data_IF_054782617862
#
_entry.id   IF_054782617862
#
_cell.length_a   1.000
_cell.length_b   1.000
_cell.length_c   1.000
_cell.angle_alpha   90.00
_cell.angle_beta   90.00
_cell.angle_gamma   90.00
#
_symmetry.space_group_name_H-M   'P 1'
#
loop_
_entity.id
_entity.type
_entity.pdbx_description
1 polymer ?
#
# COMPACT_ATOMS: atom_id res chain seq x y z
N UNK A 1 -27.11 -22.82 0.49
CA UNK A 1 -26.27 -24.00 0.73
C UNK A 1 -27.42 -24.98 -0.05
N UNK A 2 -28.86 -25.66 0.44
CA UNK A 2 -29.02 -26.34 -0.26
C UNK A 2 -28.81 -27.11 -1.72
N UNK A 3 -28.74 -26.01 -2.28
CA UNK A 3 -28.28 -27.16 -3.87
C UNK A 3 -26.65 -27.40 -3.52
N UNK A 4 -25.98 -26.80 -2.85
CA UNK A 4 -24.31 -27.41 -2.69
C UNK A 4 -24.62 -28.98 -1.61
N UNK A 5 -25.17 -28.64 -0.55
CA UNK A 5 -25.48 -29.99 -0.14
C UNK A 5 -25.79 -31.32 -0.44
N UNK A 6 -26.96 -31.16 -1.89
CA UNK A 6 -27.20 -31.96 -2.46
C UNK A 6 -26.46 -32.24 -3.72
N UNK A 7 -25.65 -31.25 -4.30
CA UNK A 7 -24.01 -32.00 -4.65
C UNK A 7 -23.13 -32.43 -4.28
N UNK A 8 -23.00 -32.12 -2.89
CA UNK A 8 -22.06 -32.44 -2.41
C UNK A 8 -21.94 -33.53 -0.95
N UNK A 9 -22.31 -34.74 -0.92
CA UNK A 9 -22.87 -35.68 0.04
C UNK A 9 -21.96 -36.15 1.41
N UNK A 10 -20.60 -35.19 1.24
CA UNK A 10 -19.80 -35.24 2.48
C UNK A 10 -19.73 -33.80 2.94
N UNK A 11 -20.77 -32.86 2.61
CA UNK A 11 -21.39 -32.07 3.17
C UNK A 11 -21.70 -31.86 4.30
N UNK A 12 -21.16 -31.08 5.22
CA UNK A 12 -22.34 -30.93 6.66
C UNK A 12 -23.18 -30.59 6.31
N UNK A 13 -24.31 -31.50 7.64
CA UNK A 13 -25.81 -31.20 7.31
C UNK A 13 -26.16 -30.12 7.19
N UNK A 14 -27.33 -29.69 7.04
CA UNK A 14 -27.93 -28.19 6.80
C UNK A 14 -28.91 -27.93 7.93
N UNK A 15 -28.78 -27.29 8.94
CA UNK A 15 -29.99 -26.61 9.67
C UNK A 15 -31.18 -26.32 9.56
N UNK A 16 -32.43 -26.39 10.24
CA UNK A 16 -33.91 -26.49 10.32
C UNK A 16 -34.04 -25.43 8.85
N UNK A 17 -34.01 -24.48 8.93
CA UNK A 17 -34.16 -23.68 8.13
C UNK A 17 -33.24 -23.55 6.40
N UNK A 18 -32.70 -24.84 6.11
CA UNK A 18 -32.06 -25.25 5.41
C UNK A 18 -30.62 -24.10 5.08
N UNK A 19 -29.99 -23.60 6.69
CA UNK A 19 -28.66 -22.91 6.09
C UNK A 19 -27.69 -23.62 6.83
N UNK A 20 -26.71 -22.93 7.45
CA UNK A 20 -25.83 -23.21 8.52
C UNK A 20 -25.53 -22.28 9.28
N UNK A 21 -26.70 -21.74 9.89
CA UNK A 21 -26.77 -20.57 10.84
C UNK A 21 -25.89 -21.15 11.68
N UNK A 22 -26.74 -21.76 12.19
CA UNK A 22 -26.55 -22.85 14.24
C UNK A 22 -25.49 -23.02 13.91
N UNK A 23 -24.45 -24.00 12.74
CA UNK A 23 -23.15 -24.97 12.63
C UNK A 23 -22.11 -23.95 12.40
N UNK A 24 -22.47 -22.45 11.59
CA UNK A 24 -20.95 -21.60 12.22
C UNK A 24 -21.39 -20.30 13.12
N UNK A 25 -20.83 -21.21 13.82
CA UNK A 25 -20.24 -20.25 15.15
C UNK A 25 -18.73 -19.50 14.97
N UNK A 26 -18.56 -18.23 15.01
CA UNK A 26 -17.38 -17.60 15.16
C UNK A 26 -17.18 -17.12 17.00
N UNK A 27 -15.71 -17.33 16.60
CA UNK A 27 -15.39 -16.35 18.34
C UNK A 27 -15.71 -15.01 18.95
N UNK A 28 -16.71 -14.45 18.10
CA UNK A 28 -17.68 -13.42 18.42
C UNK A 28 -17.88 -13.04 19.58
N UNK A 29 -18.72 -12.14 20.26
CA UNK A 29 -19.68 -12.25 21.08
C UNK A 29 -20.77 -12.70 20.72
N UNK A 30 -21.09 -12.13 19.62
CA UNK A 30 -22.46 -12.78 19.18
C UNK A 30 -22.43 -14.08 18.41
N UNK A 31 -21.00 -14.50 18.46
CA UNK A 31 -21.42 -16.36 17.96
C UNK A 31 -21.52 -16.58 16.80
N UNK A 32 -21.68 -14.92 15.86
CA UNK A 32 -21.86 -14.67 14.65
C UNK A 32 -21.15 -13.81 13.52
N UNK A 33 -21.47 -13.30 11.87
CA UNK A 33 -20.01 -12.71 11.54
C UNK A 33 -21.35 -11.48 12.34
N UNK A 34 -20.31 -10.19 12.62
CA UNK A 34 -20.42 -9.12 13.20
C UNK A 34 -20.60 -7.99 11.77
N UNK A 35 -21.81 -7.49 11.39
CA UNK A 35 -22.23 -6.28 10.47
C UNK A 35 -21.71 -5.54 11.47
N UNK A 36 -22.16 -5.14 12.67
CA UNK A 36 -21.83 -4.37 14.05
C UNK A 36 -21.57 -4.82 15.30
N UNK A 37 -20.28 -3.77 15.54
CA UNK A 37 -19.70 -4.27 16.72
C UNK A 37 -19.61 -3.41 17.71
N UNK A 38 -20.72 -3.63 18.78
CA UNK A 38 -20.90 -2.92 20.08
C UNK A 38 -19.34 -2.72 20.82
N UNK A 39 -19.14 -4.11 21.10
CA UNK A 39 -17.92 -3.65 21.25
C UNK A 39 -16.94 -2.50 20.95
N UNK A 40 -16.67 -2.33 19.24
CA UNK A 40 -15.75 -1.40 19.00
C UNK A 40 -16.13 -0.30 19.11
N UNK A 41 -17.84 -0.26 18.41
CA UNK A 41 -18.38 1.31 18.75
C UNK A 41 -18.49 1.94 20.45
N UNK A 42 -18.09 0.85 21.63
CA UNK A 42 -18.18 1.18 22.58
C UNK A 42 -16.36 1.85 23.22
N UNK A 43 -15.51 1.46 22.67
CA UNK A 43 -14.47 1.53 22.45
C UNK A 43 -13.82 2.68 21.80
N UNK A 44 -14.38 2.85 21.03
CA UNK A 44 -14.39 4.07 19.51
C UNK A 44 -15.41 4.25 19.36
N UNK A 45 -16.52 5.50 19.31
CA UNK A 45 -17.79 5.62 18.89
C UNK A 45 -17.82 6.01 17.69
N UNK A 46 -18.50 5.07 16.78
CA UNK A 46 -18.62 5.49 14.98
C UNK A 46 -18.00 4.33 14.38
N UNK A 47 -16.82 3.76 14.91
CA UNK A 47 -16.13 2.76 13.93
C UNK A 47 -16.79 1.16 14.31
N UNK A 48 -17.77 0.77 15.07
CA UNK A 48 -18.54 -0.15 15.33
C UNK A 48 -19.10 -0.59 14.19
N UNK A 49 -19.32 0.06 13.03
CA UNK A 49 -19.61 -0.49 11.24
C UNK A 49 -18.56 -0.03 10.07
N UNK A 50 -18.39 -0.48 9.15
CA UNK A 50 -17.73 0.16 8.30
C UNK A 50 -18.22 1.06 7.51
N UNK A 51 -17.69 2.41 7.38
CA UNK A 51 -18.21 3.32 7.11
C UNK A 51 -17.35 4.32 6.14
N UNK A 52 -17.39 4.97 5.49
CA UNK A 52 -16.77 5.64 4.27
C UNK A 52 -15.97 6.87 5.32
N UNK A 53 -15.19 7.41 5.11
CA UNK A 53 -14.13 7.86 5.51
C UNK A 53 -13.74 8.83 4.71
N UNK A 54 -13.84 10.33 5.04
CA UNK A 54 -12.91 11.22 3.91
C UNK A 54 -11.76 11.75 4.40
N UNK A 55 -10.45 11.57 4.47
CA UNK A 55 -9.32 12.24 5.13
C UNK A 55 -8.68 12.13 3.60
N UNK A 56 -7.69 13.59 3.75
CA UNK A 56 -7.16 14.33 2.77
C UNK A 56 -6.16 13.40 3.08
N UNK A 57 -5.54 12.48 1.85
CA UNK A 57 -4.42 12.09 1.62
C UNK A 57 -2.99 12.56 1.20
N UNK A 58 -3.58 13.94 0.27
CA UNK A 58 -2.42 14.66 -0.12
C UNK A 58 -3.57 16.49 -0.32
N UNK A 59 -2.47 17.50 -0.23
CA UNK A 59 -2.83 18.46 -0.87
C UNK A 59 -2.90 18.66 -2.44
N UNK A 60 -4.27 20.08 -2.62
CA UNK A 60 -4.35 19.98 -4.26
C UNK A 60 -3.13 20.35 -4.98
N UNK A 61 -1.73 20.66 -4.64
CA UNK A 61 -0.76 20.86 -5.87
C UNK A 61 -0.20 19.59 -5.69
N UNK A 62 -0.20 18.32 -4.81
CA UNK A 62 0.21 17.25 -5.01
C UNK A 62 0.00 16.16 -5.49
N UNK A 63 0.28 14.94 -5.66
CA UNK A 63 0.53 13.52 -6.25
C UNK A 63 0.64 12.56 -4.89
N UNK A 64 -0.43 11.75 -5.53
CA UNK A 64 -0.63 10.46 -4.54
C UNK A 64 0.80 9.70 -4.58
N UNK A 65 1.40 9.61 -3.46
CA UNK A 65 2.80 8.49 -3.54
C UNK A 65 2.42 7.24 -2.84
N UNK A 66 2.69 6.43 -3.43
CA UNK A 66 2.23 5.00 -3.26
C UNK A 66 3.98 4.16 -3.34
N UNK A 67 3.80 2.76 -2.46
CA UNK A 67 4.69 1.99 -2.69
C UNK A 67 4.16 0.56 -3.22
N UNK A 68 4.86 -0.29 -3.48
CA UNK A 68 4.75 -1.81 -3.43
C UNK A 68 5.71 -2.55 -3.32
N UNK A 69 5.64 -4.04 -3.80
CA UNK A 69 6.47 -4.88 -3.84
C UNK A 69 7.02 -5.32 -5.07
N UNK A 70 8.11 -5.76 -4.93
CA UNK A 70 8.08 -6.01 -6.15
C UNK A 70 8.84 -8.03 -6.14
N UNK A 71 9.08 -8.87 -6.93
CA UNK A 71 9.15 -10.14 -7.15
C UNK A 71 10.61 -10.38 -6.36
N UNK A 72 11.44 -9.49 -6.85
CA UNK A 72 13.46 -9.64 -6.82
C UNK A 72 13.68 -9.50 -5.27
N UNK A 73 12.76 -8.15 -4.68
CA UNK A 73 13.25 -8.01 -3.08
C UNK A 73 12.16 -8.27 -2.38
N UNK A 74 12.45 -8.99 -0.90
CA UNK A 74 11.77 -8.72 -0.12
C UNK A 74 11.92 -7.87 0.97
N UNK A 75 11.00 -6.71 0.65
CA UNK A 75 11.57 -5.03 1.76
C UNK A 75 12.69 -4.54 1.65
N UNK A 76 12.90 -3.96 2.64
CA UNK A 76 14.63 -3.69 2.50
C UNK A 76 15.38 -4.73 2.96
N UNK A 77 15.68 -6.27 3.36
CA UNK A 77 16.07 -6.85 3.70
C UNK A 77 17.19 -8.03 2.90
N UNK A 78 16.36 -7.30 1.63
CA UNK A 78 17.63 -9.07 0.13
C UNK A 78 17.91 -7.58 -0.59
N UNK A 79 18.12 -6.25 -0.22
CA UNK A 79 18.43 -5.50 -1.07
C UNK A 79 20.73 -5.52 -0.95
N UNK A 80 20.96 -6.27 -0.18
CA UNK A 80 22.54 -6.58 -0.41
C UNK A 80 22.52 -8.14 -0.67
N UNK A 81 21.73 -8.45 -1.72
CA UNK A 81 22.28 -9.78 -2.30
C UNK A 81 22.88 -9.68 -3.47
N UNK A 82 23.88 -9.89 -4.04
CA UNK A 82 24.46 -9.16 -5.33
C UNK A 82 23.69 -9.67 -6.49
N UNK A 83 22.93 -11.01 -6.20
CA UNK A 83 22.54 -11.52 -7.34
C UNK A 83 20.97 -10.70 -7.90
N UNK A 84 20.15 -10.54 -6.80
CA UNK A 84 19.17 -9.76 -6.78
C UNK A 84 19.48 -8.19 -6.78
N UNK A 85 20.72 -8.16 -6.51
CA UNK A 85 20.52 -6.37 -7.28
C UNK A 85 20.86 -6.21 -8.58
N UNK A 86 21.91 -7.43 -8.90
CA UNK A 86 22.13 -7.37 -10.38
C UNK A 86 20.41 -7.37 -10.96
N UNK A 87 19.94 -8.09 -11.00
CA UNK A 87 18.21 -7.93 -11.35
C UNK A 87 17.45 -6.79 -11.25
N UNK A 88 17.46 -5.79 -10.09
CA UNK A 88 17.35 -4.75 -9.94
C UNK A 88 18.07 -3.66 -8.79
N UNK A 89 18.85 -2.98 -9.52
CA UNK A 89 19.57 -1.92 -8.23
C UNK A 89 18.94 -0.56 -8.08
N UNK A 90 17.85 -0.19 -8.74
CA UNK A 90 16.86 0.49 -8.36
C UNK A 90 15.50 0.78 -8.42
N UNK A 91 14.59 1.83 -8.04
CA UNK A 91 13.28 1.86 -8.15
C UNK A 91 12.62 2.74 -8.74
N UNK A 92 13.10 3.13 -10.18
CA UNK A 92 12.84 4.25 -10.50
C UNK A 92 11.28 4.40 -10.30
N UNK A 93 11.28 6.20 -10.16
CA UNK A 93 9.61 6.72 -9.98
C UNK A 93 8.54 6.40 -11.02
N UNK A 94 7.31 5.82 -11.06
CA UNK A 94 6.58 5.45 -11.81
C UNK A 94 5.88 6.44 -11.94
N UNK A 95 6.04 7.99 -13.31
CA UNK A 95 5.23 8.60 -13.55
C UNK A 95 3.95 8.65 -14.81
N UNK A 96 2.72 8.78 -14.93
CA UNK A 96 1.61 8.78 -15.90
C UNK A 96 2.45 9.78 -17.02
N UNK A 97 2.22 9.41 -18.30
CA UNK A 97 2.61 9.86 -19.26
C UNK A 97 1.85 11.71 -19.23
N UNK A 98 0.59 11.54 -18.99
CA UNK A 98 -0.23 12.49 -19.03
C UNK A 98 1.02 14.20 -17.87
N UNK A 99 1.24 13.47 -16.75
CA UNK A 99 2.21 13.96 -15.60
C UNK A 99 3.29 14.56 -15.67
N UNK A 100 3.85 13.84 -16.55
CA UNK A 100 5.41 13.94 -17.02
C UNK A 100 5.38 15.08 -17.88
N UNK A 101 4.25 15.22 -19.04
CA UNK A 101 4.67 16.26 -20.02
C UNK A 101 4.05 17.71 -19.15
N UNK A 102 3.19 17.63 -18.40
CA UNK A 102 2.34 18.73 -17.40
C UNK A 102 4.26 19.14 -16.74
N UNK A 103 4.66 18.32 -16.16
CA UNK A 103 5.95 19.08 -15.19
C UNK A 103 7.39 18.68 -16.21
N UNK A 104 7.17 18.52 -17.44
CA UNK A 104 8.75 18.52 -18.35
C UNK A 104 9.27 17.42 -18.50
N UNK A 105 8.87 15.93 -17.63
CA UNK A 105 9.94 14.97 -17.03
C UNK A 105 10.29 13.99 -17.92
N UNK A 106 11.02 13.36 -18.61
CA UNK A 106 11.15 12.08 -19.34
C UNK A 106 11.86 11.27 -18.93
N UNK A 107 11.72 9.49 -19.18
CA UNK A 107 11.82 8.95 -18.64
C UNK A 107 13.69 8.74 -18.62
N UNK A 108 14.39 8.52 -17.55
CA UNK A 108 15.88 8.65 -16.93
C UNK A 108 16.14 10.14 -16.15
N UNK A 109 15.16 11.08 -16.31
CA UNK A 109 15.36 12.25 -15.82
C UNK A 109 15.39 11.88 -14.13
N UNK A 110 16.70 12.96 -13.95
CA UNK A 110 16.63 13.06 -12.29
C UNK A 110 15.38 14.02 -11.61
N UNK A 111 14.57 13.54 -10.78
CA UNK A 111 13.70 14.27 -10.50
C UNK A 111 13.82 14.13 -8.74
N UNK A 112 13.21 15.11 -8.28
CA UNK A 112 12.64 15.31 -6.46
C UNK A 112 11.38 15.15 -5.84
N UNK A 113 11.38 13.87 -5.21
CA UNK A 113 10.22 13.70 -4.82
C UNK A 113 10.12 14.62 -2.91
N UNK A 114 9.17 15.89 -2.58
CA UNK A 114 9.36 16.43 -1.59
C UNK A 114 7.85 16.57 -0.69
N UNK A 115 7.88 16.11 0.33
CA UNK A 115 6.60 16.76 1.20
C UNK A 115 7.28 17.06 2.45
N UNK A 116 6.43 17.43 3.15
CA UNK A 116 6.32 17.82 4.99
C UNK A 116 7.35 17.04 5.69
N UNK A 117 7.46 15.37 5.43
CA UNK A 117 8.03 14.43 5.95
C UNK A 117 9.80 14.28 5.64
N UNK A 118 10.32 14.64 4.29
CA UNK A 118 11.43 14.73 3.50
C UNK A 118 11.42 14.57 1.94
N UNK A 119 12.75 14.52 1.84
CA UNK A 119 13.10 14.98 0.60
C UNK A 119 13.72 13.56 -0.37
N UNK A 120 13.54 13.26 -1.71
CA UNK A 120 14.41 11.96 -1.85
C UNK A 120 14.98 12.31 -3.41
N UNK A 121 15.61 11.97 -4.07
CA UNK A 121 16.05 11.61 -5.59
C UNK A 121 16.29 10.72 -6.11
N UNK A 122 15.21 10.82 -7.11
CA UNK A 122 15.25 9.48 -8.06
C UNK A 122 15.45 9.56 -9.46
N UNK A 123 15.19 8.54 -10.33
CA UNK A 123 14.88 8.72 -11.82
C UNK A 123 13.39 8.44 -12.19
N UNK A 124 12.88 8.80 -13.18
CA UNK A 124 11.91 8.90 -13.47
C UNK A 124 11.85 7.86 -14.84
N UNK A 125 10.20 7.09 -14.67
CA UNK A 125 9.72 5.79 -15.53
C UNK A 125 8.57 6.57 -15.83
N UNK A 126 8.64 7.21 -16.99
CA UNK A 126 7.53 7.70 -18.10
C UNK A 126 6.57 5.86 -18.30
N UNK A 127 4.88 5.70 -18.07
CA UNK A 127 4.45 4.72 -17.91
C UNK A 127 3.01 4.80 -17.99
N UNK A 128 2.07 4.54 -18.95
CA UNK A 128 0.89 4.53 -18.89
C UNK A 128 -0.28 3.49 -17.71
N UNK A 129 1.17 2.51 -17.18
CA UNK A 129 0.74 1.36 -16.22
C UNK A 129 0.61 2.15 -14.59
N UNK A 130 0.31 3.31 -14.68
CA UNK A 130 -0.05 4.42 -13.02
C UNK A 130 -1.13 5.34 -13.31
N UNK A 131 -2.46 5.62 -12.67
CA UNK A 131 -2.98 6.69 -12.74
C UNK A 131 -2.48 8.24 -12.33
N UNK A 132 -3.24 9.05 -13.25
CA UNK A 132 -2.79 10.56 -13.82
C UNK A 132 -2.04 10.79 -12.16
N UNK A 133 -2.61 11.39 -11.55
CA UNK A 133 -2.42 11.87 -9.88
C UNK A 133 -1.74 11.05 -9.50
N UNK A 134 -1.03 10.19 -9.27
CA UNK A 134 -0.32 8.94 -8.52
C UNK A 134 1.42 8.81 -9.13
N UNK A 135 2.23 8.57 -8.26
CA UNK A 135 3.39 8.25 -8.10
C UNK A 135 3.92 6.64 -7.51
N UNK A 136 4.26 5.64 -8.12
CA UNK A 136 4.64 4.35 -7.62
C UNK A 136 6.00 4.29 -7.81
N UNK A 137 6.84 3.69 -6.63
CA UNK A 137 8.18 3.31 -6.40
C UNK A 137 7.99 1.90 -5.72
N UNK A 138 8.86 1.08 -5.84
CA UNK A 138 9.03 -0.06 -5.07
C UNK A 138 9.80 0.19 -3.65
N UNK A 139 8.95 -0.44 -2.80
CA UNK A 139 9.99 -0.65 -1.67
C UNK A 139 10.98 -1.53 -1.51
N UNK A 140 11.93 -0.72 -0.91
CA UNK A 140 13.33 -1.78 -0.60
C UNK A 140 14.95 -1.21 -1.18
N UNK A 141 14.61 0.18 -1.56
CA UNK A 141 15.84 0.71 -1.85
C UNK A 141 16.25 2.37 -1.28
N UNK A 142 17.55 3.00 -1.38
CA UNK A 142 18.16 4.02 -1.15
C UNK A 142 18.21 4.14 0.56
N UNK A 143 18.89 2.74 0.88
CA UNK A 143 19.25 2.23 2.26
C UNK A 143 20.07 3.81 2.61
N UNK A 144 19.38 4.62 3.64
CA UNK A 144 20.29 5.81 4.46
C UNK A 144 21.57 5.05 5.26
N UNK A 145 21.29 4.04 6.04
CA UNK A 145 22.40 3.83 6.74
C UNK A 145 22.59 2.42 6.03
N UNK A 146 23.75 1.63 6.65
CA UNK A 146 24.50 0.20 6.69
C UNK A 146 25.55 0.39 5.12
N UNK A 147 25.98 -1.00 4.61
CA UNK A 147 26.87 -0.61 3.37
C UNK A 147 26.38 -0.19 2.18
N UNK A 148 27.37 0.26 1.28
CA UNK A 148 27.25 1.37 0.25
C UNK A 148 27.50 0.33 -1.02
N UNK A 149 26.72 0.36 -1.32
CA UNK A 149 27.00 -1.02 -2.83
C UNK A 149 25.84 0.26 -4.03
N UNK A 150 26.25 -0.32 -5.43
CA UNK A 150 25.33 -0.21 -6.40
C UNK A 150 23.67 0.01 -5.92
N UNK A 151 23.52 -1.50 -5.64
CA UNK A 151 22.05 -1.60 -4.93
C UNK A 151 21.11 -0.55 -3.65
N UNK A 152 21.93 -0.28 -3.13
CA UNK A 152 21.86 0.27 -1.85
C UNK A 152 22.05 1.92 -1.86
N UNK A 153 22.74 2.38 -2.70
CA UNK A 153 22.99 3.62 -3.25
C UNK A 153 21.95 4.52 -3.76
N UNK A 154 21.15 3.34 -4.98
CA UNK A 154 20.12 4.23 -5.75
C UNK A 154 19.12 3.83 -5.69
N UNK A 155 17.75 4.75 -5.89
CA UNK A 155 16.68 4.36 -5.65
C UNK A 155 16.15 5.73 -4.46
N UNK A 156 14.89 5.86 -4.34
CA UNK A 156 14.09 6.32 -3.28
C UNK A 156 14.06 5.54 -2.47
N UNK A 157 14.15 6.01 -0.90
CA UNK A 157 13.49 5.75 0.60
C UNK A 157 11.94 5.93 0.51
N UNK A 158 11.87 5.16 -0.12
CA UNK A 158 9.70 5.16 0.60
C UNK A 158 9.28 6.11 1.55
N UNK A 159 9.91 5.37 2.65
CA UNK A 159 9.53 5.31 3.94
C UNK A 159 9.83 7.23 4.89
N UNK A 160 11.17 7.44 3.70
CA UNK A 160 11.39 9.23 4.17
C UNK A 160 10.41 10.05 3.88
N UNK A 161 9.04 9.55 3.25
CA UNK A 161 8.13 10.15 2.77
C UNK A 161 6.79 9.95 2.93
N UNK A 162 6.77 8.89 3.64
CA UNK A 162 5.62 8.58 4.81
C UNK A 162 5.90 9.20 5.98
N UNK A 163 4.31 10.07 6.33
CA UNK A 163 4.18 10.63 7.70
C UNK A 163 4.08 9.27 8.58
N UNK A 164 4.62 9.67 9.89
CA UNK A 164 4.13 9.00 11.06
C UNK A 164 2.75 9.07 11.56
N UNK A 165 1.83 8.45 10.87
CA UNK A 165 0.51 8.94 11.23
C UNK A 165 0.12 7.40 11.60
N UNK A 166 -0.67 6.88 12.44
CA UNK A 166 -1.32 5.87 12.84
C UNK A 166 -2.72 5.77 12.84
N UNK A 167 -3.57 4.86 12.12
CA UNK A 167 -5.02 4.24 13.05
C UNK A 167 -5.08 3.95 13.92
N UNK A 168 -6.35 4.93 14.43
CA UNK A 168 -6.67 4.96 16.23
C UNK A 168 -7.43 3.21 16.39
N UNK A 169 -8.11 2.50 15.09
CA UNK A 169 -8.13 1.18 15.54
C UNK A 169 -7.65 -0.02 15.62
N UNK A 170 -6.72 0.20 14.06
CA UNK A 170 -5.35 -1.05 14.30
C UNK A 170 -4.10 -0.79 15.15
N UNK A 171 -3.85 0.65 15.02
CA UNK A 171 -2.33 1.02 15.22
C UNK A 171 -1.85 0.65 14.12
N UNK A 172 -1.79 0.50 12.98
CA UNK A 172 -1.26 0.79 11.40
C UNK A 172 -1.14 2.00 10.97
N UNK A 173 0.52 1.65 10.37
CA UNK A 173 0.81 3.34 10.24
C UNK A 173 0.19 3.28 8.34
N UNK A 174 0.13 4.70 8.27
CA UNK A 174 -0.21 5.18 6.43
C UNK A 174 0.85 5.06 5.54
N UNK A 175 0.58 4.44 4.52
CA UNK A 175 0.89 3.76 3.64
C UNK A 175 1.33 4.77 2.16
N UNK A 176 0.62 5.86 1.97
CA UNK A 176 0.06 6.63 1.11
C UNK A 176 0.43 7.98 1.63
N UNK A 177 1.13 8.87 0.76
CA UNK A 177 1.00 10.94 1.34
C UNK A 177 1.07 11.21 0.04
N UNK A 178 1.00 12.48 0.03
CA UNK A 178 0.66 13.68 -0.81
C UNK A 178 2.44 14.09 -0.99
N UNK A 179 2.76 14.12 -2.06
CA UNK A 179 4.22 14.46 -2.66
C UNK A 179 4.46 15.53 -3.86
N UNK A 180 5.02 16.66 -3.72
CA UNK A 180 5.30 17.52 -4.85
C UNK A 180 6.04 16.26 -5.70
N UNK A 181 6.39 16.56 -7.27
CA UNK A 181 7.08 16.27 -8.28
C UNK A 181 7.83 17.49 -9.05
N UNK A 182 9.09 17.09 -9.36
CA UNK A 182 9.85 18.33 -9.92
C UNK A 182 11.13 17.27 -10.91
N UNK A 183 11.41 18.03 -11.78
CA UNK A 183 12.97 17.88 -12.23
C UNK A 183 13.81 18.30 -11.81
N UNK A 184 15.16 17.51 -11.24
CA UNK A 184 16.05 17.91 -10.39
C UNK A 184 17.31 18.92 -11.35
#
# INVERSE_FOLDING_TARGET
VRQFVERYPGAVAVDSDGTYGEQLRFKSLSGKIELYSEELETLLPGYGIPRARNFALKGDSELYFIQGKVAVHTNGATQYVPLLSELMWDNAVWIHPQTAREKGIKSGDDIWLENATGKEKGKALVTAGIRPDTLFVYMGFGAKAGAKTAATTHGIHCGNLLPHVTSPVSGTVVHTAGVTLRRA
#
